data_IF_084230149441
#
_entry.id   IF_084230149441
#
_cell.length_a   1.000
_cell.length_b   1.000
_cell.length_c   1.000
_cell.angle_alpha   90.00
_cell.angle_beta   90.00
_cell.angle_gamma   90.00
#
_symmetry.space_group_name_H-M   'P 1'
#
loop_
_entity.id
_entity.type
_entity.pdbx_description
1 polymer ?
#
# COMPACT_ATOMS: atom_id res chain seq x y z
N UNK A 1 21.40 -0.51 68.38
CA UNK A 1 21.51 0.10 67.23
C UNK A 1 21.28 -0.92 65.73
N UNK A 2 20.46 -0.81 65.91
CA UNK A 2 19.76 -2.35 64.54
C UNK A 2 18.65 -1.82 64.13
N UNK A 3 17.90 -1.16 64.56
CA UNK A 3 16.34 -0.82 63.95
C UNK A 3 16.75 0.62 62.41
N UNK A 4 17.49 1.30 63.12
CA UNK A 4 17.37 2.52 62.07
C UNK A 4 18.04 1.95 60.45
N UNK A 5 18.72 1.36 60.18
CA UNK A 5 19.35 0.51 59.55
C UNK A 5 18.04 0.03 58.31
N UNK A 6 16.99 -0.49 59.07
CA UNK A 6 16.27 -1.68 58.43
C UNK A 6 14.85 -0.62 57.88
N UNK A 7 14.51 0.86 58.70
CA UNK A 7 13.62 1.82 58.26
C UNK A 7 14.29 2.59 56.92
N UNK A 8 14.99 2.64 56.65
CA UNK A 8 16.26 3.49 55.57
C UNK A 8 16.01 2.90 54.55
N UNK A 9 16.66 1.61 54.72
CA UNK A 9 16.25 1.00 53.51
C UNK A 9 15.30 0.51 52.68
N UNK A 10 14.14 0.14 53.34
CA UNK A 10 12.61 0.04 52.97
C UNK A 10 12.25 1.19 52.74
N UNK A 11 12.41 2.35 53.10
CA UNK A 11 12.21 3.93 52.44
C UNK A 11 13.11 4.13 51.00
N UNK A 12 13.96 3.45 50.85
CA UNK A 12 14.40 3.81 49.84
C UNK A 12 14.19 2.78 48.81
N UNK A 13 14.04 1.37 48.87
CA UNK A 13 13.11 0.95 48.53
C UNK A 13 11.85 1.08 47.38
N UNK A 14 10.91 1.86 48.61
CA UNK A 14 9.80 2.15 48.24
C UNK A 14 9.95 3.58 47.04
N UNK A 15 11.04 4.13 47.63
CA UNK A 15 11.30 5.44 46.93
C UNK A 15 11.38 5.01 45.06
N UNK A 16 12.10 4.32 45.36
CA UNK A 16 13.22 3.22 44.19
C UNK A 16 11.72 2.47 43.46
N UNK A 17 10.81 1.89 43.77
CA UNK A 17 9.30 1.18 43.13
C UNK A 17 9.02 2.47 42.94
N UNK A 18 8.44 3.57 43.56
CA UNK A 18 7.56 4.63 43.13
C UNK A 18 8.32 5.61 42.09
N UNK A 19 9.59 5.58 41.85
CA UNK A 19 9.79 6.21 40.93
C UNK A 19 10.35 5.69 39.81
N UNK A 20 9.99 4.14 39.68
CA UNK A 20 9.70 3.40 38.22
C UNK A 20 8.43 3.51 38.09
N UNK A 21 7.54 3.83 38.02
CA UNK A 21 6.33 3.86 38.16
C UNK A 21 6.26 5.09 36.93
N UNK A 22 7.38 6.37 36.91
CA UNK A 22 6.92 7.12 36.08
C UNK A 22 7.57 7.03 35.16
N UNK A 23 7.79 5.77 34.57
CA UNK A 23 9.05 5.99 33.00
C UNK A 23 8.41 4.95 32.04
N UNK A 24 7.08 4.63 32.26
CA UNK A 24 6.04 3.82 31.57
C UNK A 24 5.59 4.71 30.58
N UNK A 25 6.48 5.59 29.38
CA UNK A 25 6.05 6.28 28.37
C UNK A 25 4.60 5.88 28.27
N UNK A 26 3.01 6.56 28.28
CA UNK A 26 2.05 6.66 27.52
C UNK A 26 2.06 5.99 26.29
N UNK A 27 2.19 4.79 26.09
CA UNK A 27 2.11 3.88 24.50
C UNK A 27 1.26 4.69 23.83
N UNK A 28 1.04 5.65 23.12
CA UNK A 28 -0.03 5.89 22.29
C UNK A 28 -0.32 4.92 21.53
N UNK A 29 -1.33 5.09 20.78
CA UNK A 29 -1.95 3.91 19.80
C UNK A 29 -1.43 4.07 18.55
N UNK A 30 -0.69 3.35 17.81
CA UNK A 30 0.13 3.76 16.75
C UNK A 30 -1.07 2.97 15.62
N UNK A 31 -1.23 3.84 14.75
CA UNK A 31 -1.91 3.78 13.22
C UNK A 31 -1.24 3.92 11.87
N UNK A 32 -0.68 2.69 11.28
CA UNK A 32 0.88 3.26 10.21
C UNK A 32 -0.38 2.53 9.17
N UNK A 33 -0.75 2.80 7.97
CA UNK A 33 -1.15 2.73 6.85
C UNK A 33 0.28 2.71 5.58
N UNK A 34 0.32 1.78 5.54
CA UNK A 34 1.00 1.39 4.05
C UNK A 34 0.55 1.47 2.77
N UNK A 35 0.58 1.62 1.61
CA UNK A 35 -0.21 1.61 0.34
C UNK A 35 0.80 1.31 -0.82
N UNK A 36 0.99 0.42 -1.21
CA UNK A 36 1.80 0.09 -2.26
C UNK A 36 1.50 -0.24 -3.48
N UNK A 37 1.83 0.73 -4.30
CA UNK A 37 1.46 1.97 -5.62
C UNK A 37 2.39 0.47 -6.98
N UNK A 38 1.14 0.20 -7.38
CA UNK A 38 1.89 -1.04 -8.85
C UNK A 38 1.41 -0.83 -9.80
N UNK A 39 1.52 -1.44 -10.67
CA UNK A 39 0.91 -1.34 -12.21
C UNK A 39 -0.68 -1.11 -11.95
N UNK A 40 -1.07 -0.86 -11.97
CA UNK A 40 -3.37 -0.96 -12.09
C UNK A 40 -3.77 -1.43 -10.99
N UNK A 41 -2.85 -1.66 -9.58
CA UNK A 41 -3.49 -1.77 -8.26
C UNK A 41 -2.66 -1.45 -7.54
N UNK A 42 -3.16 -0.90 -5.80
CA UNK A 42 -2.57 -0.56 -5.02
C UNK A 42 -2.93 -1.66 -3.59
N UNK A 43 -1.37 -2.47 -3.53
CA UNK A 43 -2.02 -3.08 -1.80
C UNK A 43 -1.54 -2.25 -1.14
N UNK A 44 -2.84 -2.41 -0.23
CA UNK A 44 -2.57 -1.56 1.05
C UNK A 44 -2.53 -2.74 2.63
N UNK A 45 -1.45 -2.12 3.42
CA UNK A 45 -1.55 -2.60 4.69
C UNK A 45 -1.65 -1.30 5.52
N UNK A 46 -3.11 -1.94 6.51
CA UNK A 46 -3.17 -0.99 8.29
C UNK A 46 -2.81 -1.59 9.20
N UNK A 47 -2.04 -1.04 9.78
CA UNK A 47 -1.35 -2.08 11.11
C UNK A 47 -2.03 -0.74 12.31
N UNK A 48 -2.79 -1.12 13.11
CA UNK A 48 -2.88 -0.79 14.26
C UNK A 48 -2.40 -1.43 15.70
N UNK A 49 -0.90 -0.52 16.15
CA UNK A 49 -0.43 -0.99 17.29
C UNK A 49 -0.60 -0.58 18.69
N UNK A 50 0.05 -1.09 19.73
CA UNK A 50 -0.26 -0.52 20.73
C UNK A 50 -1.62 -0.37 21.40
N UNK A 51 -2.60 -0.89 21.14
CA UNK A 51 -4.06 -0.63 21.32
C UNK A 51 -4.30 -1.13 22.36
N UNK A 52 -4.95 -0.01 23.04
CA UNK A 52 -5.44 0.11 24.83
C UNK A 52 -6.29 -1.34 25.04
N UNK A 53 -5.92 -2.28 26.11
CA UNK A 53 -6.43 -3.36 26.03
C UNK A 53 -7.83 -3.26 25.99
N UNK A 54 -8.54 -2.42 26.93
CA UNK A 54 -9.84 -2.24 26.68
C UNK A 54 -10.71 -2.34 25.75
N UNK A 55 -9.75 -1.64 24.69
CA UNK A 55 -10.42 -1.30 23.18
C UNK A 55 -10.07 -2.49 22.72
N UNK A 56 -8.78 -3.16 22.51
CA UNK A 56 -8.47 -4.25 21.70
C UNK A 56 -9.63 -5.01 22.06
N UNK A 57 -10.15 -5.70 23.36
CA UNK A 57 -11.22 -6.38 23.91
C UNK A 57 -12.46 -6.57 23.48
N UNK A 58 -12.86 -4.92 23.14
CA UNK A 58 -13.95 -4.49 22.20
C UNK A 58 -14.08 -5.21 20.94
N UNK A 59 -12.98 -4.62 20.40
CA UNK A 59 -13.12 -5.26 18.43
C UNK A 59 -12.25 -7.00 18.26
N UNK A 60 -12.36 -7.59 19.46
CA UNK A 60 -11.91 -8.77 19.91
C UNK A 60 -13.82 -9.72 19.64
N UNK A 61 -14.25 -8.96 20.27
CA UNK A 61 -15.85 -9.22 21.03
C UNK A 61 -16.36 -8.72 19.62
N UNK A 62 -16.37 -7.98 18.98
CA UNK A 62 -16.58 -7.22 17.47
C UNK A 62 -16.61 -8.12 16.05
N UNK A 63 -15.69 -9.20 16.38
CA UNK A 63 -15.14 -9.60 15.11
C UNK A 63 -16.47 -10.08 14.32
N UNK A 64 -17.57 -10.68 14.77
CA UNK A 64 -18.49 -11.03 13.53
C UNK A 64 -18.53 -10.17 12.88
N UNK A 65 -18.77 -8.75 13.19
CA UNK A 65 -19.13 -7.43 12.49
C UNK A 65 -17.86 -6.53 11.67
N UNK A 66 -17.12 -6.98 12.69
CA UNK A 66 -15.31 -6.43 12.01
C UNK A 66 -14.55 -7.25 11.70
N UNK A 67 -14.72 -7.72 10.18
CA UNK A 67 -14.26 -8.61 9.41
C UNK A 67 -13.23 -8.14 8.62
N UNK A 68 -12.36 -9.09 7.45
CA UNK A 68 -12.04 -8.91 6.79
C UNK A 68 -12.53 -7.97 5.46
N UNK A 69 -13.65 -7.86 5.30
CA UNK A 69 -14.45 -7.01 4.12
C UNK A 69 -15.06 -5.54 4.85
N UNK A 70 -14.78 -5.62 6.19
CA UNK A 70 -15.22 -3.96 7.06
C UNK A 70 -14.35 -2.52 6.29
N UNK A 71 -13.51 -3.26 6.25
CA UNK A 71 -12.77 -1.68 5.44
C UNK A 71 -12.28 -1.33 4.26
N UNK A 72 -12.28 -2.56 3.50
CA UNK A 72 -12.75 -2.29 2.06
C UNK A 72 -13.81 -1.95 1.31
N UNK A 73 -14.64 -2.55 1.77
CA UNK A 73 -16.20 -2.20 1.51
C UNK A 73 -16.44 -0.62 1.84
N UNK A 74 -16.52 0.26 3.04
CA UNK A 74 -16.36 1.34 3.50
C UNK A 74 -15.91 1.89 2.49
N UNK A 75 -14.32 1.36 1.76
CA UNK A 75 -13.27 2.00 0.69
C UNK A 75 -14.64 2.26 -0.15
N UNK A 76 -14.93 0.81 -1.07
CA UNK A 76 -15.69 1.03 -2.05
C UNK A 76 -17.03 1.95 -2.19
N UNK A 77 -17.34 2.15 -1.25
CA UNK A 77 -18.61 3.03 -0.68
C UNK A 77 -18.37 4.38 -0.94
N UNK A 78 -17.34 4.80 -0.45
CA UNK A 78 -16.97 5.91 -0.34
C UNK A 78 -16.67 6.56 -1.68
N UNK A 79 -15.89 5.90 -2.56
CA UNK A 79 -15.27 5.66 -3.57
C UNK A 79 -16.83 6.32 -4.86
N UNK A 80 -17.39 5.18 -4.60
CA UNK A 80 -19.19 5.02 -5.23
C UNK A 80 -20.02 6.44 -5.18
N UNK A 81 -20.00 7.01 -3.54
CA UNK A 81 -20.59 8.08 -3.88
C UNK A 81 -20.31 9.43 -4.29
N UNK A 82 -18.06 9.15 -4.31
CA UNK A 82 -17.93 10.28 -5.35
C UNK A 82 -17.76 10.30 -6.94
N UNK A 83 -18.74 9.29 -6.68
CA UNK A 83 -18.61 8.87 -8.48
C UNK A 83 -17.49 8.23 -8.83
N UNK A 84 -16.96 8.24 -8.11
CA UNK A 84 -15.56 6.55 -8.96
C UNK A 84 -15.99 5.44 -9.08
N UNK A 85 -15.98 4.91 -10.80
CA UNK A 85 -16.27 3.81 -10.92
C UNK A 85 -15.70 2.73 -10.71
N UNK A 86 -15.73 1.37 -10.70
CA UNK A 86 -14.60 0.72 -12.01
C UNK A 86 -13.88 0.15 -10.88
N UNK A 87 -13.70 0.38 -9.44
CA UNK A 87 -12.77 0.13 -8.55
C UNK A 87 -13.44 -1.20 -7.53
N UNK A 88 -12.42 -2.14 -7.60
CA UNK A 88 -12.78 -3.26 -6.69
C UNK A 88 -11.57 -3.60 -5.48
N UNK A 89 -12.10 -4.75 -4.69
CA UNK A 89 -10.79 -4.78 -4.07
C UNK A 89 -10.58 -6.27 -3.98
N UNK A 90 -9.32 -7.04 -3.79
CA UNK A 90 -9.00 -8.44 -3.45
C UNK A 90 -8.29 -8.86 -2.71
N UNK A 91 -8.36 -10.34 -2.09
CA UNK A 91 -7.42 -11.21 -0.91
C UNK A 91 -7.94 -10.06 0.40
N UNK A 92 -9.07 -9.54 0.44
CA UNK A 92 -9.09 -8.95 2.13
C UNK A 92 -8.51 -9.98 3.30
N UNK A 93 -7.78 -9.51 4.28
CA UNK A 93 -7.38 -10.12 5.48
C UNK A 93 -7.02 -9.72 6.50
N UNK A 94 -7.05 -9.78 7.57
CA UNK A 94 -7.75 -9.23 9.00
C UNK A 94 -7.19 -10.03 9.69
N UNK A 95 -6.00 -9.69 10.60
CA UNK A 95 -5.77 -10.62 11.80
C UNK A 95 -5.42 -10.36 13.15
N UNK A 96 -5.29 -10.32 13.94
CA UNK A 96 -5.29 -9.96 15.57
C UNK A 96 -4.42 -10.71 16.03
N UNK A 97 -3.31 -10.12 16.94
CA UNK A 97 -2.04 -9.98 17.84
C UNK A 97 -2.02 -10.09 18.80
N UNK A 98 -2.92 -10.74 19.72
CA UNK A 98 -3.12 -10.63 21.30
C UNK A 98 -1.99 -10.33 21.74
N UNK A 99 -0.73 -11.14 21.72
CA UNK A 99 0.46 -10.54 22.48
C UNK A 99 1.04 -8.97 22.28
N UNK A 100 1.09 -8.55 21.24
CA UNK A 100 1.26 -7.33 21.22
C UNK A 100 0.07 -6.59 20.86
N UNK A 101 -1.31 -6.80 21.62
CA UNK A 101 -2.49 -6.06 20.80
C UNK A 101 -2.54 -5.33 19.62
N UNK A 102 -2.35 -5.89 18.86
CA UNK A 102 -2.02 -5.42 17.18
C UNK A 102 -2.78 -5.86 16.13
N UNK A 103 -3.50 -4.79 15.57
CA UNK A 103 -4.72 -5.40 14.61
C UNK A 103 -3.65 -5.23 13.09
N UNK A 104 -4.07 -5.88 12.18
CA UNK A 104 -3.65 -6.07 10.85
C UNK A 104 -4.55 -6.17 9.87
N UNK A 105 -4.92 -5.24 8.85
CA UNK A 105 -5.50 -5.63 8.01
C UNK A 105 -4.97 -5.24 6.53
N UNK A 106 -5.11 -6.13 5.46
CA UNK A 106 -4.43 -5.72 4.15
C UNK A 106 -5.17 -6.10 3.08
N UNK A 107 -5.34 -5.65 1.87
CA UNK A 107 -6.10 -5.64 0.80
C UNK A 107 -5.97 -5.29 -0.46
N UNK A 108 -6.16 -5.52 -1.65
CA UNK A 108 -5.24 -4.82 -3.08
C UNK A 108 -6.72 -4.39 -3.62
N UNK A 109 -6.85 -3.25 -3.56
CA UNK A 109 -7.83 -2.03 -4.72
C UNK A 109 -6.94 -2.22 -6.45
N UNK A 110 -8.19 -2.64 -6.79
CA UNK A 110 -7.61 -2.50 -8.49
C UNK A 110 -8.91 -1.82 -9.69
N UNK A 111 -8.34 -1.85 -10.46
CA UNK A 111 -9.92 -0.78 -11.64
C UNK A 111 -9.31 0.50 -12.32
N UNK A 112 -10.44 0.16 -12.96
CA UNK A 112 -9.79 1.68 -14.17
C UNK A 112 -10.33 3.27 -13.17
N UNK A 113 -11.00 3.15 -12.90
CA UNK A 113 -11.24 4.49 -11.65
C UNK A 113 -9.79 4.55 -10.48
N UNK A 114 -9.11 3.64 -10.31
CA UNK A 114 -7.71 4.01 -9.47
C UNK A 114 -6.81 4.24 -9.96
N UNK A 115 -6.33 3.76 -11.41
CA UNK A 115 -5.00 4.33 -11.95
C UNK A 115 -5.40 4.05 -13.03
N UNK A 116 -5.03 5.60 -13.79
CA UNK A 116 -5.20 5.70 -15.08
C UNK A 116 -3.77 5.70 -15.89
N UNK A 117 -3.32 4.98 -16.69
CA UNK A 117 -2.38 5.05 -17.24
C UNK A 117 -2.38 5.87 -18.82
N UNK A 118 -0.85 6.11 -19.57
CA UNK A 118 -0.76 7.64 -20.65
C UNK A 118 0.36 7.17 -20.55
N UNK A 119 1.43 7.38 -21.84
CA UNK A 119 2.81 7.91 -22.50
C UNK A 119 3.19 9.23 -22.96
N UNK A 120 4.37 9.26 -22.13
CA UNK A 120 5.34 10.72 -22.00
C UNK A 120 5.20 10.45 -23.54
N UNK A 121 5.23 11.04 -25.01
CA UNK A 121 4.90 10.98 -25.99
C UNK A 121 7.23 11.56 -26.37
N UNK A 122 7.21 12.11 -25.86
CA UNK A 122 8.79 12.26 -26.24
C UNK A 122 10.12 11.21 -25.17
N UNK A 123 9.92 10.99 -24.17
CA UNK A 123 10.59 9.91 -23.20
C UNK A 123 10.26 8.38 -23.30
N UNK A 124 8.84 8.19 -24.33
CA UNK A 124 8.27 6.95 -23.96
C UNK A 124 7.89 6.63 -22.73
N UNK A 125 8.13 7.14 -21.63
CA UNK A 125 7.91 7.10 -20.34
C UNK A 125 6.23 6.54 -19.78
N UNK A 126 6.10 5.57 -19.45
CA UNK A 126 5.07 5.40 -18.30
C UNK A 126 4.24 6.38 -17.52
N UNK A 127 3.14 7.08 -17.90
CA UNK A 127 2.61 8.02 -16.57
C UNK A 127 1.58 7.54 -16.27
N UNK A 128 1.53 7.20 -14.44
CA UNK A 128 0.19 6.42 -14.13
C UNK A 128 -0.15 7.44 -13.14
N UNK A 129 -1.24 7.81 -13.38
CA UNK A 129 -2.59 8.91 -12.47
C UNK A 129 -3.33 8.42 -11.61
N UNK A 130 -3.36 8.03 -10.43
CA UNK A 130 -3.41 7.63 -9.07
C UNK A 130 -4.42 8.48 -8.37
N UNK A 131 -5.37 7.87 -8.42
CA UNK A 131 -6.55 8.19 -7.58
C UNK A 131 -6.41 7.72 -6.30
N UNK A 132 -6.34 9.13 -5.07
CA UNK A 132 -6.00 8.23 -3.96
C UNK A 132 -7.05 9.21 -2.40
N UNK A 133 -8.13 9.52 -3.28
CA UNK A 133 -9.48 10.26 -2.75
C UNK A 133 -9.45 9.02 -1.84
N UNK A 134 -9.52 7.96 -1.69
CA UNK A 134 -9.99 6.88 -0.95
C UNK A 134 -9.65 6.77 0.37
N UNK A 135 -8.53 7.38 0.10
CA UNK A 135 -7.49 7.48 2.08
C UNK A 135 -8.46 8.67 2.76
N UNK A 136 -9.26 9.02 2.64
CA UNK A 136 -10.45 9.81 3.10
C UNK A 136 -11.50 9.18 3.58
N UNK A 137 -11.43 8.02 2.90
CA UNK A 137 -12.95 6.86 3.69
C UNK A 137 -12.95 6.88 4.99
N UNK A 138 -13.84 7.42 5.77
CA UNK A 138 -14.03 6.86 7.55
C UNK A 138 -14.52 5.42 7.37
N UNK A 139 -13.95 4.62 8.51
CA UNK A 139 -14.13 3.43 8.87
C UNK A 139 -14.67 3.54 10.20
N UNK A 140 -16.54 3.07 10.34
CA UNK A 140 -17.00 3.10 11.40
C UNK A 140 -17.34 0.98 11.77
N UNK A 141 -16.52 1.14 13.09
CA UNK A 141 -16.68 -0.60 13.80
C UNK A 141 -17.79 -0.35 14.63
N UNK A 142 -18.82 -0.89 14.06
CA UNK A 142 -19.67 -1.55 15.41
C UNK A 142 -19.85 -2.58 15.79
N UNK A 143 -20.45 -2.78 16.38
CA UNK A 143 -20.84 -4.39 17.61
C UNK A 143 -22.49 -4.46 17.59
N UNK A 144 -23.01 -4.51 17.49
CA UNK A 144 -24.99 -4.28 17.23
C UNK A 144 -25.15 -3.34 17.01
N UNK A 145 -25.59 -2.36 18.15
CA UNK A 145 -26.26 -1.16 17.75
C UNK A 145 -24.68 -0.06 18.22
N UNK A 146 -23.96 -0.67 18.62
CA UNK A 146 -23.15 0.33 19.09
C UNK A 146 -21.86 0.22 18.56
N UNK A 147 -21.10 1.45 18.49
CA UNK A 147 -19.33 1.99 17.41
C UNK A 147 -18.70 2.09 18.73
N UNK A 148 -18.30 0.67 18.20
CA UNK A 148 -16.65 0.28 19.16
C UNK A 148 -15.80 0.97 18.76
N UNK A 149 -15.29 1.40 17.88
CA UNK A 149 -14.30 2.27 17.12
C UNK A 149 -14.58 3.35 15.86
N UNK A 150 -14.29 4.38 15.80
CA UNK A 150 -14.53 4.73 14.31
C UNK A 150 -12.92 5.19 13.98
N UNK A 151 -12.34 5.45 13.22
CA UNK A 151 -10.93 5.49 12.27
C UNK A 151 -11.54 6.63 11.37
N UNK A 152 -11.33 7.71 11.26
CA UNK A 152 -11.21 9.32 10.68
C UNK A 152 -10.62 9.63 10.04
N UNK A 153 -10.15 8.61 8.75
CA UNK A 153 -9.28 8.72 8.11
C UNK A 153 -9.16 9.99 7.40
N UNK A 154 -10.40 10.82 7.01
CA UNK A 154 -11.15 12.10 6.11
C UNK A 154 -10.37 12.64 7.48
N UNK A 155 -10.01 12.70 8.51
CA UNK A 155 -9.35 13.94 9.30
C UNK A 155 -7.72 13.71 9.45
N UNK A 156 -7.26 12.79 9.31
CA UNK A 156 -5.89 12.22 9.61
C UNK A 156 -5.37 12.58 8.26
N UNK A 157 -5.82 12.13 7.22
CA UNK A 157 -5.05 12.03 5.57
C UNK A 157 -6.30 12.82 5.15
N UNK A 158 -6.77 14.06 5.54
CA UNK A 158 -7.48 14.84 4.72
C UNK A 158 -6.72 15.49 3.79
N UNK A 159 -5.44 16.00 4.42
CA UNK A 159 -4.72 17.17 3.43
C UNK A 159 -4.32 16.58 2.10
N UNK A 160 -4.66 17.58 1.55
CA UNK A 160 -3.95 17.52 0.33
C UNK A 160 -2.46 16.88 -0.39
N UNK A 161 -2.53 15.96 -1.18
CA UNK A 161 -1.74 15.44 -2.13
C UNK A 161 -0.31 16.47 -1.66
N UNK A 162 -0.66 17.68 -2.07
CA UNK A 162 0.99 18.54 -2.29
C UNK A 162 1.63 18.69 -1.28
N UNK A 163 1.07 18.67 -0.31
CA UNK A 163 1.47 19.21 1.45
C UNK A 163 2.24 17.99 1.63
N UNK A 164 2.04 16.30 1.20
CA UNK A 164 2.77 15.24 2.14
C UNK A 164 3.88 15.47 1.54
N UNK A 165 4.91 14.87 2.14
CA UNK A 165 6.27 15.01 2.23
C UNK A 165 6.49 14.04 1.23
N UNK A 166 7.76 14.18 0.21
CA UNK A 166 8.30 12.89 -0.69
C UNK A 166 9.38 12.63 0.38
N UNK A 167 9.33 11.03 0.33
CA UNK A 167 10.96 10.68 1.39
C UNK A 167 11.04 9.72 0.92
N UNK A 168 12.43 8.98 1.15
CA UNK A 168 12.78 7.69 0.52
C UNK A 168 12.55 6.76 0.78
N UNK A 169 11.66 5.41 0.99
CA UNK A 169 11.44 4.57 1.70
C UNK A 169 12.44 3.51 1.37
N UNK A 170 12.49 2.99 2.81
CA UNK A 170 13.94 1.71 2.95
C UNK A 170 14.80 1.58 2.46
N UNK A 171 15.93 2.41 2.88
CA UNK A 171 17.46 2.41 2.35
C UNK A 171 17.41 2.88 0.45
N UNK A 172 16.39 3.74 0.72
CA UNK A 172 16.73 5.26 -0.77
C UNK A 172 16.39 4.53 -2.42
N UNK A 173 15.30 3.13 -2.37
CA UNK A 173 15.18 2.02 -3.53
C UNK A 173 14.19 3.03 -3.83
N UNK A 174 12.63 3.66 -3.54
CA UNK A 174 11.98 3.54 -3.81
C UNK A 174 11.59 5.16 -3.14
N UNK A 175 10.86 6.39 -3.89
CA UNK A 175 10.10 7.24 -3.32
C UNK A 175 8.93 6.86 -2.93
N UNK A 176 8.36 7.94 -2.02
CA UNK A 176 7.08 7.70 -1.30
C UNK A 176 6.56 8.87 -1.00
N UNK A 177 5.48 8.93 -0.73
CA UNK A 177 4.59 10.25 -0.66
C UNK A 177 4.25 9.62 0.80
N UNK A 178 4.23 10.48 1.80
CA UNK A 178 4.37 10.83 3.47
C UNK A 178 3.30 11.63 4.14
N UNK A 179 2.65 11.37 5.03
CA UNK A 179 2.42 12.16 6.19
C UNK A 179 2.39 11.40 7.36
N UNK A 180 2.49 12.48 8.06
CA UNK A 180 2.53 12.26 9.85
C UNK A 180 2.10 13.03 10.32
N UNK A 181 0.32 12.98 10.36
CA UNK A 181 -0.89 13.23 10.89
C UNK A 181 -0.92 14.01 12.27
N UNK A 182 -0.75 15.22 13.01
CA UNK A 182 -0.37 15.39 14.42
C UNK A 182 -2.01 15.76 14.37
N UNK A 183 -3.10 15.03 14.42
CA UNK A 183 -4.35 15.51 14.75
C UNK A 183 -5.09 14.33 16.06
N UNK A 184 -4.91 14.97 16.72
CA UNK A 184 -5.12 15.08 18.10
C UNK A 184 -6.54 13.34 18.83
N UNK A 185 -6.71 12.69 17.53
CA UNK A 185 -7.83 11.68 18.08
C UNK A 185 -7.27 10.64 18.53
N UNK A 186 -6.00 10.79 19.91
CA UNK A 186 -6.18 9.28 20.47
C UNK A 186 -5.14 8.07 19.60
N UNK A 187 -4.85 8.20 18.52
CA UNK A 187 -3.72 7.63 18.16
C UNK A 187 -2.90 8.46 17.06
N UNK A 188 -1.53 7.66 16.82
CA UNK A 188 -0.43 8.37 16.09
C UNK A 188 -0.57 8.46 14.61
N UNK A 189 -1.19 8.84 14.01
CA UNK A 189 -1.33 8.36 12.33
C UNK A 189 -0.46 8.87 11.12
N UNK A 190 -0.01 7.84 10.88
CA UNK A 190 1.03 7.46 9.44
C UNK A 190 0.87 6.68 8.30
N UNK A 191 1.20 7.91 7.27
CA UNK A 191 0.42 7.01 5.81
C UNK A 191 1.98 7.50 5.03
N UNK A 192 1.88 5.87 4.56
CA UNK A 192 2.84 6.24 3.39
C UNK A 192 1.65 5.25 2.00
N UNK A 193 1.94 6.28 0.81
CA UNK A 193 2.14 5.86 -0.34
C UNK A 193 3.23 5.73 -1.00
N UNK A 194 3.81 4.51 -1.36
CA UNK A 194 5.14 3.52 -2.07
C UNK A 194 4.79 3.47 -3.17
N UNK A 195 5.77 3.65 -3.85
CA UNK A 195 5.78 4.17 -5.38
C UNK A 195 6.80 2.66 -6.11
N UNK A 196 6.32 2.21 -7.02
CA UNK A 196 6.99 1.24 -7.84
C UNK A 196 8.24 1.76 -7.55
N UNK A 197 9.28 0.44 -8.00
CA UNK A 197 11.01 0.71 -8.13
C UNK A 197 11.03 1.28 -9.39
N UNK A 198 12.22 2.42 -9.35
CA UNK A 198 12.59 3.08 -10.69
C UNK A 198 11.53 4.45 -10.69
N UNK A 199 10.51 4.26 -10.02
CA UNK A 199 9.55 5.16 -10.34
C UNK A 199 9.39 6.81 -9.87
N UNK A 200 9.37 7.49 -10.20
CA UNK A 200 9.63 9.14 -10.00
C UNK A 200 8.26 9.21 -10.09
N UNK A 201 7.80 10.10 -8.63
CA UNK A 201 7.17 11.55 -8.34
C UNK A 201 7.20 12.42 -9.24
N UNK A 202 5.94 12.84 -10.33
CA UNK A 202 6.19 13.66 -11.67
C UNK A 202 4.84 15.21 -10.83
N UNK A 203 4.10 14.97 -10.32
CA UNK A 203 3.16 15.37 -10.13
C UNK A 203 2.00 15.13 -8.95
N UNK A 204 2.22 15.86 -7.50
CA UNK A 204 0.82 15.43 -7.02
C UNK A 204 -0.46 16.71 -6.89
N UNK A 205 -1.66 16.43 -7.22
CA UNK A 205 -2.78 17.66 -6.92
C UNK A 205 -3.97 16.91 -6.08
N UNK A 206 -4.53 17.52 -4.75
CA UNK A 206 -5.62 17.69 -4.52
C UNK A 206 -5.84 16.02 -4.28
N UNK A 207 -5.96 14.89 -4.68
CA UNK A 207 -6.34 13.58 -4.37
C UNK A 207 -5.68 12.98 -5.62
N UNK A 208 -5.03 12.96 -6.46
CA UNK A 208 -4.36 12.88 -7.66
C UNK A 208 -2.84 12.73 -7.56
N UNK A 209 -2.20 12.04 -7.78
CA UNK A 209 -0.51 12.05 -7.95
C UNK A 209 -0.41 11.09 -9.29
N UNK A 210 0.38 11.91 -9.83
CA UNK A 210 0.94 10.94 -11.12
C UNK A 210 2.19 10.74 -11.03
N UNK A 211 2.97 9.13 -11.25
CA UNK A 211 4.04 9.01 -11.38
C UNK A 211 4.87 8.32 -12.90
N UNK A 212 6.16 8.88 -13.35
CA UNK A 212 6.77 8.44 -14.05
C UNK A 212 7.09 7.14 -14.29
N UNK A 213 7.12 6.05 -14.37
CA UNK A 213 7.93 4.82 -14.88
C UNK A 213 8.91 4.72 -16.23
N UNK A 214 10.06 4.92 -15.63
CA UNK A 214 10.92 4.62 -17.16
C UNK A 214 10.73 3.74 -18.61
N UNK A 215 10.67 3.75 -19.45
CA UNK A 215 10.45 2.71 -20.19
C UNK A 215 11.03 1.68 -19.77
N UNK A 216 10.81 0.35 -20.25
CA UNK A 216 11.93 -0.77 -20.26
C UNK A 216 12.44 -0.71 -21.59
N UNK A 217 13.97 -1.99 -21.86
CA UNK A 217 14.11 -2.00 -22.93
C UNK A 217 13.55 -2.67 -23.85
N UNK A 218 12.77 -3.47 -23.62
CA UNK A 218 11.37 -4.09 -24.42
C UNK A 218 10.52 -2.87 -24.75
N UNK A 219 9.97 -1.90 -23.97
CA UNK A 219 9.10 -0.82 -24.16
C UNK A 219 9.81 0.01 -25.56
N UNK A 220 11.02 0.31 -25.14
CA UNK A 220 12.28 1.30 -26.34
C UNK A 220 12.15 0.36 -27.49
N UNK A 221 12.21 -1.05 -27.38
CA UNK A 221 12.85 -1.37 -28.68
C UNK A 221 11.20 -1.81 -29.54
N UNK A 222 10.36 -2.06 -29.13
CA UNK A 222 8.97 -2.03 -29.55
C UNK A 222 8.52 -0.60 -30.24
N UNK A 223 8.97 0.51 -29.71
CA UNK A 223 8.72 1.63 -30.08
C UNK A 223 10.18 2.13 -31.04
N UNK A 224 11.03 1.47 -31.41
CA UNK A 224 11.96 1.65 -32.20
C UNK A 224 11.67 0.99 -33.70
N UNK A 225 11.61 1.61 -35.05
CA UNK A 225 11.59 1.23 -36.57
C UNK A 225 12.30 0.03 -36.84
N UNK A 226 13.25 -0.78 -35.52
CA UNK A 226 13.58 -1.89 -36.09
C UNK A 226 12.78 -3.21 -35.83
N UNK A 227 11.33 -3.14 -35.32
CA UNK A 227 10.43 -4.37 -34.78
C UNK A 227 10.03 -4.19 -36.31
N UNK A 228 9.94 -3.51 -37.39
CA UNK A 228 9.05 -3.70 -38.58
C UNK A 228 10.35 -4.53 -39.53
N UNK A 229 11.65 -4.15 -39.47
CA UNK A 229 12.62 -4.80 -40.17
C UNK A 229 13.55 -6.13 -39.68
N UNK A 230 12.82 -6.53 -38.36
CA UNK A 230 13.19 -8.10 -37.72
C UNK A 230 12.11 -8.57 -38.28
N UNK A 231 10.91 -7.91 -38.52
CA UNK A 231 9.51 -8.87 -39.10
C UNK A 231 9.57 -9.19 -40.53
N UNK A 232 9.96 -8.89 -41.45
CA UNK A 232 10.51 -8.85 -42.47
C UNK A 232 11.50 -9.92 -43.02
N UNK A 233 12.99 -9.82 -41.85
CA UNK A 233 14.06 -10.59 -41.85
C UNK A 233 13.44 -12.35 -41.77
N UNK A 234 13.16 -12.08 -40.63
CA UNK A 234 11.94 -13.43 -40.30
C UNK A 234 11.66 -14.17 -41.13
N UNK A 235 10.34 -12.96 -41.73
CA UNK A 235 9.06 -13.92 -42.56
C UNK A 235 10.37 -14.34 -43.96
N UNK A 236 11.48 -13.63 -44.37
CA UNK A 236 12.48 -14.18 -45.55
C UNK A 236 12.74 -15.18 -45.03
N UNK A 237 13.46 -15.47 -43.84
CA UNK A 237 14.51 -16.50 -43.44
C UNK A 237 13.05 -18.05 -43.17
N UNK A 238 12.10 -17.63 -42.78
CA UNK A 238 11.41 -18.81 -43.26
C UNK A 238 11.04 -19.04 -43.86
N UNK A 239 10.68 -18.38 -45.56
CA UNK A 239 10.63 -18.47 -46.54
C UNK A 239 11.55 -19.60 -47.10
N UNK A 240 12.57 -19.63 -46.77
CA UNK A 240 13.86 -19.47 -47.50
C UNK A 240 13.85 -21.21 -46.65
N UNK A 241 14.11 -21.02 -45.23
CA UNK A 241 13.94 -22.08 -44.51
C UNK A 241 13.15 -23.09 -45.43
N UNK A 242 11.46 -23.18 -45.15
CA UNK A 242 10.45 -23.60 -46.15
C UNK A 242 10.96 -24.55 -47.11
N UNK A 243 11.58 -23.37 -48.51
CA UNK A 243 12.26 -23.61 -49.19
C UNK A 243 13.16 -24.72 -49.58
N UNK A 244 14.09 -24.64 -48.45
CA UNK A 244 14.88 -25.61 -48.05
C UNK A 244 14.20 -27.00 -48.21
N UNK A 245 13.85 -27.08 -46.92
CA UNK A 245 13.07 -28.26 -46.65
C UNK A 245 12.33 -28.97 -47.63
N UNK A 246 11.25 -28.43 -47.89
CA UNK A 246 10.48 -28.73 -49.55
C UNK A 246 11.47 -29.28 -50.64
N UNK A 247 12.62 -28.62 -51.20
CA UNK A 247 13.36 -29.58 -51.77
C UNK A 247 14.09 -30.62 -51.45
N UNK A 248 14.48 -30.43 -50.30
CA UNK A 248 15.03 -31.68 -49.10
C UNK A 248 14.11 -33.34 -49.52
N UNK A 249 12.78 -32.73 -49.46
CA UNK A 249 11.50 -33.97 -49.39
C UNK A 249 11.50 -34.19 -50.73
N UNK A 250 11.87 -33.48 -51.43
CA UNK A 250 11.46 -33.91 -53.19
C UNK A 250 12.75 -34.05 -53.71
N UNK A 251 13.50 -34.76 -53.07
CA UNK A 251 14.95 -36.10 -54.02
C UNK A 251 13.79 -37.07 -54.72
N UNK A 252 14.08 -37.30 -55.72
CA UNK A 252 13.65 -38.02 -56.40
C UNK A 252 14.04 -39.60 -55.90
N UNK A 253 13.37 -40.55 -55.52
CA UNK A 253 13.34 -41.34 -55.32
C UNK A 253 14.20 -42.43 -56.72
N UNK A 254 15.43 -42.11 -56.86
CA UNK A 254 16.21 -43.05 -57.83
C UNK A 254 15.45 -45.25 -57.58
N UNK A 255 14.87 -45.27 -58.30
CA UNK A 255 14.34 -46.31 -58.75
C UNK A 255 15.60 -47.38 -59.47
N UNK A 256 15.57 -48.51 -58.67
CA UNK A 256 17.00 -49.46 -58.43
C UNK A 256 15.78 -50.67 -59.93
#
# INVERSE_FOLDING_TARGET
>A
MKRTGLLSLTLILTAVLLASQGLAGIAHASLDVEARVDVGQITVSIVLSNVNATLYERLLASRPDFNNSTIPEAIISYLSEQGVKDVYYRRPSLTFDNQTRTIRASFTLTGKGLVKFSYNKTTMARLYEVQAGWRKADVEIKHGRTVVLRLNFSSYFGAPLQKWEVVKYKNGTREALFLNSTAEEGFDPAWYFVLPKDAKLVRASGDTFTFELPARPMDKFLASPFWPFISVVVAVLMAVFYRKAAVKFVKPRVAA
#
